data_IF_162502041957
#
_entry.id   IF_162502041957
#
_cell.length_a   1.000
_cell.length_b   1.000
_cell.length_c   1.000
_cell.angle_alpha   90.00
_cell.angle_beta   90.00
_cell.angle_gamma   90.00
#
_symmetry.space_group_name_H-M   'P 1'
#
loop_
_entity.id
_entity.type
_entity.pdbx_description
1 polymer ?
#
# COMPACT_ATOMS: atom_id res chain seq x y z
N UNK A 1 -6.73 -29.30 27.02
CA UNK A 1 -7.12 -28.88 25.56
C UNK A 1 -5.91 -27.43 25.86
N UNK A 2 -5.25 -27.51 24.57
CA UNK A 2 -4.14 -26.05 23.98
C UNK A 2 -4.76 -25.36 23.73
N UNK A 3 -4.70 -23.84 24.09
CA UNK A 3 -4.99 -22.60 23.46
C UNK A 3 -5.29 -22.88 21.69
N UNK A 4 -4.26 -23.67 21.24
CA UNK A 4 -4.14 -23.99 19.87
C UNK A 4 -5.48 -24.68 19.65
N UNK A 5 -5.97 -25.95 20.08
CA UNK A 5 -7.54 -26.25 19.60
C UNK A 5 -8.83 -25.63 19.61
N UNK A 6 -8.60 -24.40 19.88
CA UNK A 6 -9.99 -23.18 19.77
C UNK A 6 -10.29 -22.31 18.71
N UNK A 7 -9.89 -22.31 17.97
CA UNK A 7 -9.79 -21.04 16.74
C UNK A 7 -9.54 -22.32 15.69
N UNK A 8 -10.96 -21.81 14.82
CA UNK A 8 -11.10 -22.14 13.89
C UNK A 8 -9.74 -22.18 12.56
N UNK A 9 -9.44 -23.22 11.87
CA UNK A 9 -8.21 -22.90 10.91
C UNK A 9 -8.26 -21.56 10.07
N UNK A 10 -9.38 -21.29 9.63
CA UNK A 10 -9.62 -20.20 9.07
C UNK A 10 -9.75 -18.84 9.25
N UNK A 11 -9.25 -18.76 10.95
CA UNK A 11 -9.04 -17.74 11.80
C UNK A 11 -7.66 -17.38 12.41
N UNK A 12 -6.50 -18.09 11.67
CA UNK A 12 -5.31 -18.50 12.16
C UNK A 12 -4.57 -16.93 11.26
N UNK A 13 -4.18 -16.13 12.19
CA UNK A 13 -3.85 -14.84 11.72
C UNK A 13 -2.73 -15.10 10.72
N UNK A 14 -1.30 -16.03 10.63
CA UNK A 14 -0.70 -16.32 9.77
C UNK A 14 -1.23 -17.80 9.09
N UNK A 15 -0.93 -18.04 7.72
CA UNK A 15 -1.11 -19.02 6.80
C UNK A 15 0.55 -19.22 6.72
N UNK A 16 1.02 -20.43 7.21
CA UNK A 16 2.34 -20.81 6.64
C UNK A 16 2.56 -20.47 5.23
N UNK A 17 1.82 -20.69 4.31
CA UNK A 17 2.10 -20.62 2.82
C UNK A 17 2.64 -19.06 2.72
N UNK A 18 2.26 -17.93 3.44
CA UNK A 18 2.01 -16.60 3.42
C UNK A 18 3.21 -16.21 3.98
N UNK A 19 4.01 -16.90 5.07
CA UNK A 19 4.94 -16.57 5.61
C UNK A 19 6.42 -16.57 5.41
N UNK A 20 6.91 -15.72 4.95
CA UNK A 20 8.51 -15.59 4.26
C UNK A 20 9.50 -16.32 5.33
N UNK A 21 8.61 -15.94 6.65
CA UNK A 21 10.13 -16.69 7.78
C UNK A 21 10.08 -18.37 7.61
N UNK A 22 8.82 -18.86 6.68
CA UNK A 22 8.67 -20.38 7.12
C UNK A 22 8.99 -20.82 5.43
N UNK A 23 7.99 -20.18 4.73
CA UNK A 23 8.21 -20.50 3.11
C UNK A 23 9.15 -20.22 2.08
N UNK A 24 9.82 -20.67 1.62
CA UNK A 24 10.77 -20.40 0.85
C UNK A 24 10.23 -19.51 -0.47
N UNK A 25 9.11 -19.72 -1.11
CA UNK A 25 8.38 -19.25 -1.95
C UNK A 25 7.08 -18.81 -1.21
N UNK A 26 6.90 -17.80 -0.64
CA UNK A 26 5.29 -17.51 0.35
C UNK A 26 4.21 -17.25 -0.74
N UNK A 27 3.36 -17.63 -0.69
CA UNK A 27 2.45 -17.84 -1.52
C UNK A 27 2.38 -18.06 -3.01
N UNK A 28 3.75 -18.10 -3.64
CA UNK A 28 3.87 -18.50 -5.13
C UNK A 28 2.86 -19.67 -5.86
N UNK A 29 2.21 -19.64 -7.07
CA UNK A 29 1.05 -20.33 -7.58
C UNK A 29 0.06 -20.24 -6.37
N UNK A 30 -0.52 -19.44 -5.46
CA UNK A 30 -1.54 -19.79 -4.74
C UNK A 30 -2.62 -18.55 -5.62
N UNK A 31 -4.17 -18.79 -5.10
CA UNK A 31 -4.62 -17.84 -5.27
C UNK A 31 -4.53 -16.15 -4.63
N UNK A 32 -5.80 -15.43 -5.11
CA UNK A 32 -5.62 -14.11 -4.04
C UNK A 32 -6.07 -14.78 -2.64
N UNK A 33 -5.87 -14.07 -1.56
CA UNK A 33 -6.67 -13.98 -0.25
C UNK A 33 -7.58 -13.91 -0.06
N UNK A 34 -8.60 -14.57 0.61
CA UNK A 34 -9.71 -14.08 0.28
C UNK A 34 -10.21 -13.00 1.55
N UNK A 35 -9.78 -11.72 0.96
CA UNK A 35 -9.91 -10.55 1.72
C UNK A 35 -11.10 -9.96 1.11
N UNK A 36 -11.63 -8.74 1.61
CA UNK A 36 -13.14 -7.89 1.28
C UNK A 36 -12.67 -7.61 0.03
N UNK A 37 -11.48 -6.78 -0.19
CA UNK A 37 -11.22 -5.88 -1.14
C UNK A 37 -11.48 -7.56 -2.44
N UNK A 38 -10.37 -8.05 -2.84
CA UNK A 38 -10.70 -9.48 -3.72
C UNK A 38 -12.19 -9.66 -3.61
N UNK A 39 -13.12 -9.64 -2.61
CA UNK A 39 -14.30 -10.25 -2.59
C UNK A 39 -15.51 -9.01 -3.32
N UNK A 40 -14.79 -7.98 -3.66
CA UNK A 40 -15.85 -6.81 -4.04
C UNK A 40 -14.93 -6.14 -4.91
N UNK A 41 -13.60 -6.88 -5.53
CA UNK A 41 -13.12 -6.16 -6.66
C UNK A 41 -13.85 -6.51 -8.01
N UNK A 42 -14.41 -7.38 -7.89
CA UNK A 42 -14.84 -8.24 -9.75
C UNK A 42 -13.63 -9.29 -9.97
N UNK A 43 -13.59 -9.52 -11.19
CA UNK A 43 -12.63 -10.03 -11.69
C UNK A 43 -11.21 -9.81 -11.91
N UNK A 44 -10.20 -10.35 -11.52
CA UNK A 44 -9.15 -10.09 -11.43
C UNK A 44 -8.36 -9.74 -13.13
N UNK A 45 -7.73 -8.58 -13.11
CA UNK A 45 -7.52 -8.09 -14.80
C UNK A 45 -6.55 -9.26 -15.41
N UNK A 46 -7.06 -9.45 -16.80
CA UNK A 46 -6.31 -10.43 -17.71
C UNK A 46 -4.31 -9.69 -17.44
N UNK A 47 -4.00 -10.67 -17.52
CA UNK A 47 -2.34 -10.47 -17.79
C UNK A 47 -1.74 -10.95 -19.02
N UNK A 48 -0.73 -11.42 -19.51
CA UNK A 48 0.05 -11.62 -20.92
C UNK A 48 0.36 -13.40 -20.47
N UNK A 49 0.15 -13.79 -19.33
CA UNK A 49 0.40 -15.18 -19.13
C UNK A 49 2.19 -15.34 -18.53
N UNK A 50 2.38 -16.58 -18.13
CA UNK A 50 4.13 -16.32 -17.68
C UNK A 50 4.72 -16.25 -18.70
N UNK A 51 6.81 -15.60 -17.98
CA UNK A 51 7.23 -15.30 -19.44
C UNK A 51 7.92 -16.56 -19.61
N UNK A 52 7.56 -17.24 -20.86
CA UNK A 52 8.39 -18.39 -21.74
C UNK A 52 9.93 -18.11 -22.22
N UNK A 53 10.36 -16.78 -22.04
CA UNK A 53 11.64 -16.69 -22.56
C UNK A 53 12.44 -15.52 -22.51
N UNK A 54 13.71 -15.54 -22.91
CA UNK A 54 14.15 -13.85 -22.99
C UNK A 54 13.02 -12.81 -23.56
N UNK A 55 13.10 -11.57 -23.17
CA UNK A 55 12.36 -10.67 -23.36
C UNK A 55 13.42 -9.02 -23.54
N UNK A 56 13.59 -8.32 -24.72
CA UNK A 56 14.35 -7.58 -24.53
C UNK A 56 13.16 -5.92 -24.78
N UNK A 57 13.44 -5.46 -23.44
CA UNK A 57 12.38 -4.47 -23.42
C UNK A 57 13.25 -2.89 -22.97
N UNK A 58 12.86 -1.91 -22.64
CA UNK A 58 13.68 -0.60 -22.30
C UNK A 58 13.51 -0.69 -20.79
N UNK A 59 12.35 -1.46 -20.16
CA UNK A 59 12.05 -1.07 -18.50
C UNK A 59 11.38 -2.23 -18.42
N UNK A 60 11.92 -2.85 -17.16
CA UNK A 60 11.49 -4.03 -16.46
C UNK A 60 10.98 -3.68 -15.23
N UNK A 61 9.90 -3.76 -14.41
CA UNK A 61 9.34 -3.67 -13.13
C UNK A 61 9.10 -4.69 -12.41
N UNK A 62 9.76 -5.06 -11.59
CA UNK A 62 9.94 -6.40 -10.97
C UNK A 62 8.49 -6.06 -9.56
N UNK A 63 7.45 -6.73 -9.66
CA UNK A 63 5.95 -5.94 -8.82
C UNK A 63 5.16 -5.78 -9.29
N UNK A 64 3.45 -6.51 -9.12
CA UNK A 64 2.60 -5.62 -9.46
C UNK A 64 1.72 -5.14 -8.52
N UNK A 65 2.42 -4.60 -7.43
CA UNK A 65 1.69 -3.49 -6.45
C UNK A 65 1.45 -2.47 -6.82
N UNK A 66 1.35 -1.66 -5.75
CA UNK A 66 0.88 -0.04 -6.01
C UNK A 66 2.04 0.74 -6.35
N UNK A 67 3.08 0.47 -6.17
CA UNK A 67 4.18 1.40 -6.59
C UNK A 67 4.85 0.41 -8.07
N UNK A 68 4.91 -0.77 -8.41
CA UNK A 68 4.92 -1.02 -9.89
C UNK A 68 4.23 -0.68 -10.95
N UNK A 69 2.87 -1.00 -10.63
CA UNK A 69 1.96 -0.54 -11.23
C UNK A 69 1.95 1.29 -11.66
N UNK A 70 1.96 2.00 -10.20
CA UNK A 70 2.08 3.47 -10.67
C UNK A 70 2.96 3.56 -11.38
N UNK A 71 4.10 3.35 -11.08
CA UNK A 71 5.66 3.42 -11.77
C UNK A 71 5.72 2.94 -13.65
N UNK A 72 4.41 1.97 -14.11
CA UNK A 72 4.23 2.08 -15.23
C UNK A 72 3.17 2.62 -15.75
N UNK A 73 2.45 3.36 -14.83
CA UNK A 73 1.30 4.11 -15.33
C UNK A 73 1.99 5.40 -15.80
N UNK A 74 2.48 5.78 -15.00
CA UNK A 74 3.47 7.20 -15.61
C UNK A 74 4.34 6.96 -16.10
N UNK A 75 5.28 6.34 -16.36
CA UNK A 75 6.12 6.10 -17.57
C UNK A 75 5.83 6.54 -18.89
N UNK A 76 4.57 5.25 -18.86
CA UNK A 76 3.36 5.36 -20.20
C UNK A 76 2.40 6.69 -20.38
N UNK A 77 2.05 7.45 -19.11
CA UNK A 77 1.81 8.66 -18.85
C UNK A 77 2.32 10.09 -19.51
N UNK A 78 3.51 9.77 -19.33
CA UNK A 78 3.96 11.50 -18.90
C UNK A 78 5.59 11.21 -20.14
N UNK A 79 5.85 9.78 -20.09
CA UNK A 79 7.15 9.79 -21.06
C UNK A 79 7.08 8.75 -22.17
N UNK A 80 5.50 8.03 -22.46
CA UNK A 80 5.55 6.95 -23.24
C UNK A 80 6.18 5.99 -23.50
N UNK A 81 6.93 5.95 -22.24
CA UNK A 81 7.80 4.68 -22.32
C UNK A 81 6.63 3.48 -21.70
N UNK A 82 6.78 2.05 -22.42
CA UNK A 82 6.01 1.10 -21.94
C UNK A 82 7.53 0.00 -21.26
N UNK A 83 6.67 -0.01 -19.65
CA UNK A 83 6.91 -0.94 -18.88
C UNK A 83 6.66 -2.41 -19.36
N UNK A 84 7.87 -3.09 -19.18
CA UNK A 84 7.09 -4.41 -18.90
C UNK A 84 7.46 -4.78 -17.32
N UNK A 85 5.90 -5.36 -16.68
CA UNK A 85 5.51 -5.63 -15.44
C UNK A 85 5.64 -6.83 -15.14
N UNK A 86 6.47 -7.26 -14.06
CA UNK A 86 6.97 -8.72 -14.04
C UNK A 86 6.51 -9.41 -12.23
N UNK A 87 5.72 -10.27 -12.26
CA UNK A 87 5.17 -10.50 -10.89
C UNK A 87 5.69 -12.34 -10.89
N UNK A 88 5.75 -12.44 -9.18
CA UNK A 88 5.99 -13.92 -8.92
C UNK A 88 4.90 -14.42 -8.77
N UNK A 89 3.29 -13.76 -9.21
CA UNK A 89 1.82 -14.32 -8.79
C UNK A 89 0.70 -13.02 -9.64
N UNK A 90 -0.31 -13.26 -9.38
CA UNK A 90 -1.38 -12.74 -10.29
C UNK A 90 -1.28 -11.16 -9.70
N UNK A 91 -1.66 -10.27 -10.73
CA UNK A 91 -1.75 -8.76 -10.43
C UNK A 91 -2.00 -8.43 -9.35
N UNK A 92 -0.90 -7.89 -8.45
CA UNK A 92 -1.49 -6.88 -7.24
C UNK A 92 -1.76 -8.35 -6.23
N UNK A 93 -1.30 -9.50 -6.04
CA UNK A 93 -1.24 -10.17 -5.22
C UNK A 93 -1.01 -10.03 -3.81
N UNK A 94 -0.07 -9.06 -3.72
CA UNK A 94 1.06 -9.36 -2.58
C UNK A 94 0.08 -8.15 -1.56
N UNK A 95 0.39 -7.27 -0.99
CA UNK A 95 0.28 -6.22 0.08
C UNK A 95 -0.98 -5.03 -0.54
N UNK A 96 -1.08 -4.96 -1.73
CA UNK A 96 -2.08 -4.06 -2.69
C UNK A 96 -3.59 -4.56 -2.45
N UNK A 97 -3.27 -6.16 -2.57
CA UNK A 97 -4.78 -6.32 -2.46
C UNK A 97 -5.21 -7.32 -0.76
N UNK A 98 -4.32 -7.06 -0.03
CA UNK A 98 -4.47 -7.13 1.64
C UNK A 98 -4.42 -5.86 2.62
N UNK A 99 -4.52 -4.87 1.96
CA UNK A 99 -4.14 -3.54 3.35
C UNK A 99 -5.50 -3.37 3.49
N UNK A 100 -5.62 -2.22 4.59
CA UNK A 100 -6.65 -1.47 4.55
C UNK A 100 -7.69 -0.53 4.21
N UNK A 101 -7.05 -0.28 3.09
CA UNK A 101 -7.74 0.24 1.82
C UNK A 101 -7.90 1.99 2.17
N UNK A 102 -7.20 2.04 3.26
CA UNK A 102 -6.43 3.95 3.46
C UNK A 102 -6.04 4.31 2.99
N UNK A 103 -6.40 5.55 2.12
CA UNK A 103 -5.36 6.46 1.66
C UNK A 103 -5.52 7.80 2.68
N UNK A 104 -4.41 8.07 3.16
CA UNK A 104 -4.46 9.07 4.08
C UNK A 104 -2.88 9.64 3.65
N UNK A 105 -3.10 11.42 3.87
CA UNK A 105 -1.90 11.95 3.66
C UNK A 105 -0.96 11.70 5.51
N UNK A 106 -0.93 10.91 5.72
CA UNK A 106 -0.08 10.39 6.72
C UNK A 106 1.34 10.34 6.83
N UNK A 107 2.26 10.52 8.02
CA UNK A 107 4.12 10.78 7.80
C UNK A 107 4.74 9.14 7.99
N UNK A 108 3.73 8.36 8.06
CA UNK A 108 4.49 6.45 8.00
C UNK A 108 4.59 6.10 9.77
N UNK A 109 5.44 5.77 9.84
CA UNK A 109 5.64 5.39 11.69
C UNK A 109 6.16 6.55 12.48
N UNK A 110 7.00 8.01 11.73
CA UNK A 110 7.42 8.68 12.69
C UNK A 110 6.27 10.04 11.92
N UNK A 111 6.21 10.97 13.88
CA UNK A 111 5.43 12.15 13.43
C UNK A 111 6.30 13.05 12.90
N UNK A 112 5.60 14.55 12.42
CA UNK A 112 6.35 15.20 12.04
C UNK A 112 7.01 16.00 12.99
N UNK A 113 6.93 16.35 14.27
CA UNK A 113 7.65 16.35 15.41
C UNK A 113 8.81 15.56 15.39
N UNK A 114 8.70 14.32 15.04
CA UNK A 114 10.18 13.68 14.96
C UNK A 114 10.76 13.33 14.02
N UNK A 115 10.38 13.97 12.82
CA UNK A 115 11.17 14.58 11.70
C UNK A 115 12.14 15.40 11.27
N UNK A 116 11.53 16.59 12.55
CA UNK A 116 12.18 17.88 12.58
C UNK A 116 13.19 17.68 13.57
N UNK A 117 12.76 16.83 14.56
CA UNK A 117 14.16 16.33 15.93
C UNK A 117 15.05 15.80 15.17
N UNK A 118 14.59 15.03 14.42
CA UNK A 118 15.81 13.96 13.78
C UNK A 118 16.37 14.48 12.51
N UNK A 119 16.07 15.36 11.52
CA UNK A 119 16.46 15.86 10.27
C UNK A 119 16.58 17.36 10.47
N UNK A 120 16.04 18.16 11.26
CA UNK A 120 15.59 19.37 11.51
C UNK A 120 14.20 19.62 10.23
N UNK A 121 13.99 21.05 10.36
CA UNK A 121 12.91 22.01 9.91
C UNK A 121 12.56 21.81 8.49
N UNK A 122 13.32 22.18 7.84
CA UNK A 122 13.68 22.20 6.46
C UNK A 122 13.23 20.97 5.46
N UNK A 123 14.36 19.75 6.23
CA UNK A 123 14.37 18.48 5.72
C UNK A 123 12.50 17.58 6.10
N UNK A 124 11.96 18.23 7.15
CA UNK A 124 10.35 18.09 7.37
C UNK A 124 9.83 18.79 6.14
N UNK A 125 9.58 20.26 6.33
CA UNK A 125 8.86 20.55 5.33
C UNK A 125 9.05 19.91 3.93
N UNK A 126 9.98 19.65 3.11
CA UNK A 126 10.10 19.01 1.72
C UNK A 126 9.52 17.52 2.16
N UNK A 127 9.82 16.40 2.88
CA UNK A 127 9.11 15.31 3.39
C UNK A 127 7.58 16.06 2.88
N UNK A 128 7.03 16.39 4.04
CA UNK A 128 5.29 16.90 4.24
C UNK A 128 4.76 16.90 3.11
N UNK A 129 5.85 18.09 1.84
CA UNK A 129 5.29 18.48 0.92
C UNK A 129 5.22 17.34 -0.11
N UNK A 130 5.83 16.34 -0.14
CA UNK A 130 5.97 15.32 -1.00
C UNK A 130 5.15 14.40 -0.68
N UNK A 131 4.51 14.13 0.34
CA UNK A 131 3.78 13.33 0.62
C UNK A 131 2.08 13.81 0.32
N UNK A 132 2.04 15.40 0.73
CA UNK A 132 0.74 16.17 0.29
C UNK A 132 0.95 15.98 -1.37
N UNK A 133 1.94 15.84 -2.27
CA UNK A 133 1.76 15.85 -3.53
C UNK A 133 1.35 14.45 -3.97
N UNK A 134 2.28 13.18 -3.19
CA UNK A 134 1.71 12.15 -3.82
C UNK A 134 0.13 11.47 -3.24
N UNK A 135 -0.30 12.16 -2.25
CA UNK A 135 -1.46 12.26 -1.89
C UNK A 135 -2.69 12.55 -2.61
N UNK A 136 -2.07 14.18 -3.07
CA UNK A 136 -3.55 14.56 -4.63
C UNK A 136 -3.54 13.53 -5.35
N UNK A 137 -1.67 13.17 -5.99
CA UNK A 137 -1.87 12.31 -7.41
C UNK A 137 -2.67 11.05 -7.24
N UNK A 138 -3.12 10.10 -5.84
CA UNK A 138 -3.51 9.65 -5.14
C UNK A 138 -5.18 9.70 -5.33
N UNK A 139 -5.46 10.59 -4.96
CA UNK A 139 -6.80 11.40 -5.25
C UNK A 139 -6.90 11.63 -6.41
N UNK A 140 -6.52 11.78 -7.46
CA UNK A 140 -6.47 12.14 -8.60
C UNK A 140 -6.92 10.96 -9.73
N UNK A 141 -5.85 10.33 -9.58
CA UNK A 141 -5.90 8.75 -10.03
C UNK A 141 -7.35 7.58 -9.40
N UNK A 142 -7.61 8.17 -8.25
CA UNK A 142 -8.99 7.41 -7.54
C UNK A 142 -10.28 8.08 -8.63
N UNK A 143 -9.99 9.48 -8.18
CA UNK A 143 -11.06 10.51 -9.29
C UNK A 143 -11.22 9.69 -10.90
N UNK A 144 -10.60 9.00 -11.26
CA UNK A 144 -10.51 8.60 -12.55
C UNK A 144 -11.46 6.56 -12.73
N UNK A 145 -11.06 6.54 -11.48
CA UNK A 145 -11.99 5.11 -11.36
C UNK A 145 -13.14 5.14 -10.26
N UNK A 146 -14.39 5.63 -10.64
CA UNK A 146 -15.38 5.58 -9.58
C UNK A 146 -15.70 4.54 -9.18
N UNK A 147 -15.28 3.39 -10.13
CA UNK A 147 -15.54 1.68 -9.61
C UNK A 147 -14.82 1.64 -7.92
N UNK A 148 -13.35 2.25 -7.59
CA UNK A 148 -12.93 2.54 -6.74
C UNK A 148 -13.80 2.49 -5.37
N UNK A 149 -15.17 3.18 -5.82
CA UNK A 149 -16.27 3.28 -4.34
C UNK A 149 -15.09 4.52 -3.25
N UNK A 150 -14.37 5.53 -3.42
CA UNK A 150 -13.91 5.74 -2.60
C UNK A 150 -14.61 6.64 -1.34
N UNK A 151 -14.70 6.67 -0.29
CA UNK A 151 -15.14 7.01 0.75
C UNK A 151 -14.20 8.51 1.51
N UNK A 152 -14.62 9.53 0.72
CA UNK A 152 -13.84 10.75 1.39
C UNK A 152 -14.49 11.25 2.97
N UNK A 153 -14.20 10.60 4.14
CA UNK A 153 -14.83 11.14 4.62
C UNK A 153 -13.57 12.12 6.01
N UNK A 154 -12.32 11.94 5.70
CA UNK A 154 -11.15 12.20 6.37
C UNK A 154 -10.79 11.44 7.42
N UNK A 155 -9.40 11.77 7.95
CA UNK A 155 -9.29 10.77 9.08
C UNK A 155 -9.05 11.37 10.34
N UNK A 156 -9.42 10.78 11.80
CA UNK A 156 -9.80 11.13 12.78
C UNK A 156 -8.64 10.25 13.80
N UNK A 157 -8.04 11.73 13.98
CA UNK A 157 -6.73 10.99 15.29
C UNK A 157 -7.40 11.41 16.58
N UNK A 158 -7.67 10.08 17.53
CA UNK A 158 -8.27 10.09 18.57
C UNK A 158 -7.23 10.12 20.05
N UNK A 159 -7.15 10.87 21.08
CA UNK A 159 -6.81 10.71 22.39
C UNK A 159 -7.44 9.51 23.26
N UNK A 160 -7.33 8.30 23.37
CA UNK A 160 -7.80 7.83 23.95
C UNK A 160 -7.57 7.52 25.60
N UNK A 161 -6.63 8.31 26.02
CA UNK A 161 -5.91 8.27 27.35
C UNK A 161 -5.72 10.26 27.13
N UNK A 162 -5.87 10.73 28.86
CA UNK A 162 -5.58 11.92 29.14
C UNK A 162 -4.17 12.34 28.12
N UNK A 163 -3.27 11.65 28.85
CA UNK A 163 -1.60 12.01 28.53
C UNK A 163 -1.13 11.96 26.90
N UNK A 164 -2.55 11.82 26.06
CA UNK A 164 -1.74 11.87 24.68
C UNK A 164 -2.84 12.75 24.16
N UNK A 165 -3.64 13.71 25.16
CA UNK A 165 -3.77 15.10 24.49
C UNK A 165 -2.64 15.85 24.48
N UNK A 166 -1.50 16.16 24.93
CA UNK A 166 -0.42 17.16 24.75
C UNK A 166 0.49 16.90 23.28
N UNK A 167 0.35 15.28 23.52
CA UNK A 167 1.10 15.00 21.98
C UNK A 167 0.40 15.25 20.85
N UNK A 168 -0.92 14.68 20.59
CA UNK A 168 -1.90 15.98 19.79
C UNK A 168 -1.72 17.06 19.48
N UNK A 169 -1.87 17.94 20.70
CA UNK A 169 -1.73 19.50 20.63
C UNK A 169 -0.53 20.13 20.21
N UNK A 170 0.49 19.16 20.40
CA UNK A 170 1.84 19.66 19.67
C UNK A 170 1.76 19.24 18.16
N UNK A 171 1.55 18.02 17.62
CA UNK A 171 1.56 17.76 16.41
C UNK A 171 0.36 18.50 15.60
N UNK A 172 -0.67 19.06 15.89
CA UNK A 172 -1.84 19.83 15.30
C UNK A 172 -1.16 21.19 15.20
N UNK A 173 -0.01 21.57 15.93
CA UNK A 173 0.43 22.73 16.30
C UNK A 173 1.80 22.79 14.77
N UNK A 174 2.22 21.97 15.01
CA UNK A 174 3.44 21.69 13.85
C UNK A 174 2.82 21.54 12.17
N UNK A 175 1.68 21.21 12.19
CA UNK A 175 0.77 20.64 11.01
C UNK A 175 0.25 22.21 10.88
N UNK A 176 -0.06 23.05 11.11
CA UNK A 176 -0.50 24.77 11.30
C UNK A 176 0.83 25.32 10.46
N UNK A 177 1.78 24.95 11.12
CA UNK A 177 2.97 25.63 10.96
C UNK A 177 3.69 25.81 9.50
#
# INVERSE_FOLDING_TARGET
MKAEDIRPSHLRPYDPQYDPLVAANPGHGTGYAPTYWVGTAGRPPDDDGPVTGDMDVDVAIVGSGFTGLATALFLAREHGIRAVVLDANQTAWGCTSRNGGQGQNASGRLYRSQWIARWGKDVALKLDAEIREGFQTFKDLVAEFPECEPQPGGHLYIAHREKKLDFLRNETQIMRE
#
